data_IF_481310580460
#
_entry.id   IF_481310580460
#
_cell.length_a   1.000
_cell.length_b   1.000
_cell.length_c   1.000
_cell.angle_alpha   90.00
_cell.angle_beta   90.00
_cell.angle_gamma   90.00
#
_symmetry.space_group_name_H-M   'P 1'
#
loop_
_entity.id
_entity.type
_entity.pdbx_description
1 polymer ?
#
# COMPACT_ATOMS: atom_id res chain seq x y z
N UNK A 1 -11.72 -27.34 -13.92
CA UNK A 1 -12.24 -29.19 -14.24
C UNK A 1 -10.76 -29.45 -13.06
N UNK A 2 -9.26 -29.39 -13.50
CA UNK A 2 -8.95 -29.42 -12.09
C UNK A 2 -9.09 -29.44 -10.63
N UNK A 3 -9.76 -28.13 -10.34
CA UNK A 3 -10.42 -28.24 -8.92
C UNK A 3 -11.44 -28.84 -8.29
N UNK A 4 -12.37 -29.67 -9.80
CA UNK A 4 -13.53 -30.17 -8.74
C UNK A 4 -12.44 -31.68 -8.71
N UNK A 5 -11.61 -32.34 -9.53
CA UNK A 5 -10.51 -33.72 -9.59
C UNK A 5 -10.00 -33.37 -7.83
N UNK A 6 -9.65 -32.31 -7.35
CA UNK A 6 -9.05 -32.11 -6.53
C UNK A 6 -9.86 -31.80 -5.00
N UNK A 7 -11.21 -31.29 -5.27
CA UNK A 7 -11.49 -31.37 -4.56
C UNK A 7 -12.29 -32.87 -4.01
N UNK A 8 -12.53 -33.93 -4.73
CA UNK A 8 -13.17 -35.25 -5.09
C UNK A 8 -12.37 -35.74 -4.05
N UNK A 9 -10.55 -35.87 -4.30
CA UNK A 9 -9.66 -36.30 -3.63
C UNK A 9 -9.41 -35.76 -2.02
N UNK A 10 -9.98 -35.06 -1.90
CA UNK A 10 -10.18 -34.17 -0.43
C UNK A 10 -11.08 -34.77 0.22
N UNK A 11 -10.07 -35.31 1.54
CA UNK A 11 -11.29 -35.28 2.88
C UNK A 11 -12.06 -34.48 3.34
N UNK A 12 -12.99 -34.40 3.77
CA UNK A 12 -13.90 -33.21 4.65
C UNK A 12 -14.17 -32.07 3.85
N UNK A 13 -14.19 -32.14 2.87
CA UNK A 13 -14.76 -30.98 1.93
C UNK A 13 -16.24 -30.89 2.12
N UNK A 14 -16.84 -29.69 2.66
CA UNK A 14 -17.67 -29.16 2.65
C UNK A 14 -18.33 -28.76 1.04
N UNK A 15 -19.52 -30.05 1.35
CA UNK A 15 -20.88 -29.84 0.29
C UNK A 15 -21.22 -28.41 -0.47
N UNK A 16 -21.09 -28.11 -1.34
CA UNK A 16 -22.01 -26.96 -1.88
C UNK A 16 -23.08 -26.94 -1.70
N UNK A 17 -23.77 -25.43 -1.05
CA UNK A 17 -25.38 -25.03 -0.67
C UNK A 17 -26.00 -24.16 -1.64
N UNK A 18 -27.30 -24.24 -1.69
CA UNK A 18 -28.15 -23.61 -2.28
C UNK A 18 -29.08 -22.40 -1.04
N UNK A 19 -29.04 -21.24 -1.18
CA UNK A 19 -30.21 -20.53 -0.48
C UNK A 19 -31.20 -19.48 -1.37
N UNK A 20 -32.50 -19.37 -0.78
CA UNK A 20 -33.61 -19.10 -1.34
C UNK A 20 -33.55 -17.30 -0.68
N UNK A 21 -33.90 -16.45 -1.56
CA UNK A 21 -33.98 -15.16 -0.80
C UNK A 21 -35.38 -15.11 -0.18
N UNK A 22 -35.13 -14.21 0.58
CA UNK A 22 -36.65 -14.11 1.77
C UNK A 22 -37.60 -13.51 0.55
N UNK A 23 -37.81 -13.24 -0.44
CA UNK A 23 -39.41 -13.59 -1.47
C UNK A 23 -39.58 -14.68 -1.55
N UNK A 24 -38.36 -15.92 -1.84
CA UNK A 24 -38.39 -17.58 -2.97
C UNK A 24 -38.22 -17.48 -4.04
N UNK A 25 -37.79 -16.01 -4.60
CA UNK A 25 -38.14 -16.10 -6.25
C UNK A 25 -36.77 -15.95 -7.07
N UNK A 26 -35.98 -16.15 -6.08
CA UNK A 26 -34.60 -16.40 -6.36
C UNK A 26 -33.88 -17.41 -5.69
N UNK A 27 -33.42 -18.59 -6.42
CA UNK A 27 -32.13 -20.01 -5.80
C UNK A 27 -31.11 -19.33 -6.24
N UNK A 28 -30.58 -19.14 -5.49
CA UNK A 28 -28.82 -18.76 -5.14
C UNK A 28 -27.91 -20.34 -5.00
N UNK A 29 -27.41 -20.77 -6.01
CA UNK A 29 -26.71 -21.75 -5.65
C UNK A 29 -24.81 -21.48 -6.34
N UNK A 30 -23.80 -21.94 -5.51
CA UNK A 30 -22.48 -22.17 -6.23
C UNK A 30 -22.18 -22.86 -7.36
N UNK A 31 -21.62 -22.93 -8.89
CA UNK A 31 -21.26 -23.56 -9.75
C UNK A 31 -19.55 -23.60 -10.11
N UNK A 32 -19.71 -24.23 -11.18
CA UNK A 32 -18.22 -24.33 -11.34
C UNK A 32 -17.60 -23.41 -12.12
N UNK A 33 -18.13 -21.73 -12.24
CA UNK A 33 -18.73 -20.91 -13.02
C UNK A 33 -19.14 -19.64 -12.29
N UNK A 34 -18.57 -19.44 -10.82
CA UNK A 34 -19.03 -18.51 -10.67
C UNK A 34 -20.30 -18.99 -9.83
N UNK A 35 -21.07 -17.97 -8.74
CA UNK A 35 -22.74 -18.38 -8.22
C UNK A 35 -23.77 -17.75 -9.39
N UNK A 36 -24.69 -18.96 -9.28
CA UNK A 36 -25.96 -18.46 -10.51
C UNK A 36 -27.11 -18.26 -9.42
N UNK A 37 -27.77 -16.86 -9.56
CA UNK A 37 -28.82 -16.22 -9.36
C UNK A 37 -30.03 -16.47 -10.17
N UNK A 38 -30.71 -17.76 -9.75
CA UNK A 38 -31.71 -17.74 -10.35
C UNK A 38 -32.96 -17.84 -10.27
N UNK A 39 -33.87 -17.47 -11.20
CA UNK A 39 -35.30 -16.31 -10.80
C UNK A 39 -36.56 -17.96 -11.47
N UNK A 40 -36.96 -18.50 -10.08
CA UNK A 40 -37.46 -19.10 -9.91
C UNK A 40 -39.08 -19.36 -10.92
N UNK A 41 -38.93 -18.10 -11.40
CA UNK A 41 -40.58 -17.59 -11.52
C UNK A 41 -40.63 -17.98 -13.45
N UNK A 42 -39.10 -16.88 -13.82
CA UNK A 42 -39.14 -17.12 -15.66
C UNK A 42 -38.39 -17.67 -15.62
N UNK A 43 -37.55 -18.77 -15.00
CA UNK A 43 -36.19 -20.15 -15.23
C UNK A 43 -34.96 -19.09 -16.01
N UNK A 44 -35.20 -18.23 -15.59
CA UNK A 44 -33.67 -17.08 -16.33
C UNK A 44 -32.91 -17.47 -15.38
N UNK A 45 -31.32 -17.12 -15.55
CA UNK A 45 -30.41 -17.05 -14.72
C UNK A 45 -30.32 -15.20 -14.69
N UNK A 46 -30.81 -14.39 -13.95
CA UNK A 46 -30.71 -12.68 -14.30
C UNK A 46 -28.93 -12.32 -14.06
N UNK A 47 -28.22 -13.24 -13.12
CA UNK A 47 -26.82 -12.60 -12.48
C UNK A 47 -26.35 -13.65 -12.46
N UNK A 48 -25.07 -13.44 -12.72
CA UNK A 48 -24.12 -14.62 -11.97
C UNK A 48 -22.84 -14.25 -11.25
N UNK A 49 -22.42 -14.37 -10.35
CA UNK A 49 -21.69 -13.31 -9.61
C UNK A 49 -20.19 -14.25 -9.08
N UNK A 50 -19.46 -13.35 -9.05
CA UNK A 50 -18.14 -14.24 -9.06
C UNK A 50 -17.14 -14.71 -10.31
N UNK A 51 -17.65 -14.07 -11.06
CA UNK A 51 -17.10 -13.93 -12.79
C UNK A 51 -15.76 -13.69 -12.95
N UNK A 52 -15.57 -12.63 -12.36
CA UNK A 52 -14.22 -11.91 -12.11
C UNK A 52 -12.96 -13.23 -11.64
N UNK A 53 -13.19 -13.64 -10.98
CA UNK A 53 -12.49 -15.10 -9.87
C UNK A 53 -12.97 -16.56 -10.97
N UNK A 54 -12.26 -16.37 -11.60
CA UNK A 54 -12.15 -17.57 -13.04
C UNK A 54 -11.77 -18.58 -12.50
N UNK A 55 -11.27 -18.68 -11.41
CA UNK A 55 -10.27 -20.06 -11.06
C UNK A 55 -10.97 -20.22 -9.34
N UNK A 56 -11.83 -19.54 -8.80
CA UNK A 56 -12.31 -19.74 -7.87
C UNK A 56 -13.55 -20.58 -7.56
N UNK A 57 -13.53 -21.43 -6.76
CA UNK A 57 -14.42 -22.66 -6.73
C UNK A 57 -15.32 -22.17 -5.57
N UNK A 58 -16.43 -21.47 -5.45
CA UNK A 58 -16.93 -21.20 -4.41
C UNK A 58 -17.66 -22.79 -3.90
N UNK A 59 -17.52 -23.19 -2.39
CA UNK A 59 -18.38 -23.85 -1.72
C UNK A 59 -19.63 -23.39 -0.99
N UNK A 60 -19.38 -23.00 -0.13
CA UNK A 60 -20.44 -22.30 0.87
C UNK A 60 -21.12 -21.14 0.54
N UNK A 61 -22.29 -20.74 0.33
CA UNK A 61 -22.98 -19.36 0.29
C UNK A 61 -23.53 -19.26 1.39
N UNK A 62 -23.51 -17.68 2.04
CA UNK A 62 -24.90 -17.41 2.82
C UNK A 62 -25.34 -16.11 2.47
N UNK A 63 -26.80 -15.82 2.25
CA UNK A 63 -27.23 -14.50 1.95
C UNK A 63 -27.71 -13.61 3.57
N UNK A 64 -27.13 -12.57 3.26
CA UNK A 64 -27.79 -11.76 4.57
C UNK A 64 -28.27 -10.25 3.72
N UNK A 65 -30.05 -10.15 3.99
CA UNK A 65 -30.68 -9.53 3.66
C UNK A 65 -31.23 -8.24 4.17
N UNK A 66 -30.14 -7.88 5.14
CA UNK A 66 -30.30 -6.94 6.08
C UNK A 66 -31.42 -7.30 7.46
N UNK A 67 -31.18 -6.40 8.64
CA UNK A 67 -32.36 -6.51 9.54
C UNK A 67 -33.37 -5.60 9.59
N UNK A 68 -34.30 -6.30 9.59
CA UNK A 68 -35.64 -5.52 9.81
C UNK A 68 -36.09 -5.21 11.04
N UNK A 69 -35.21 -5.32 12.09
CA UNK A 69 -35.34 -4.94 13.39
C UNK A 69 -34.48 -3.87 13.92
N UNK A 70 -36.00 -3.40 13.71
CA UNK A 70 -35.84 -2.01 15.21
C UNK A 70 -34.45 -0.56 14.80
N UNK A 71 -35.21 -0.10 14.09
CA UNK A 71 -34.44 1.71 14.44
C UNK A 71 -33.53 2.24 15.37
N UNK A 72 -32.47 1.53 15.61
CA UNK A 72 -31.39 2.07 16.84
C UNK A 72 -30.23 1.45 16.69
N UNK A 73 -29.72 2.15 15.32
CA UNK A 73 -28.44 1.88 15.14
C UNK A 73 -27.67 3.26 15.05
N UNK A 74 -27.16 3.59 16.24
CA UNK A 74 -25.88 4.27 17.23
C UNK A 74 -25.37 5.56 15.53
N UNK A 75 -25.99 6.76 15.38
CA UNK A 75 -25.09 7.84 14.00
C UNK A 75 -23.69 7.22 14.78
N UNK A 76 -22.58 6.96 13.69
CA UNK A 76 -21.35 7.73 14.03
C UNK A 76 -21.42 8.91 13.27
N UNK A 77 -21.20 9.62 13.88
CA UNK A 77 -20.92 11.34 12.92
C UNK A 77 -19.82 11.34 12.16
N UNK A 78 -19.96 11.12 11.30
CA UNK A 78 -19.13 11.54 10.13
C UNK A 78 -19.30 13.37 9.91
N UNK A 79 -18.13 14.14 10.14
CA UNK A 79 -18.36 15.14 10.13
C UNK A 79 -18.37 15.47 8.57
N UNK A 80 -19.57 15.64 7.99
CA UNK A 80 -19.60 16.60 6.60
C UNK A 80 -21.32 16.31 6.36
N UNK A 81 -22.06 17.18 6.63
CA UNK A 81 -23.61 17.37 6.63
C UNK A 81 -23.72 18.30 5.47
N UNK A 82 -24.08 17.85 4.23
CA UNK A 82 -24.89 18.65 3.19
C UNK A 82 -25.28 17.19 2.19
N UNK A 83 -26.31 16.57 1.69
CA UNK A 83 -27.22 16.61 0.89
C UNK A 83 -28.67 15.85 0.97
N UNK A 84 -29.64 16.74 0.97
CA UNK A 84 -31.29 15.39 1.39
C UNK A 84 -31.16 14.51 0.84
N UNK A 85 -31.27 13.42 1.37
CA UNK A 85 -31.81 12.30 0.53
C UNK A 85 -32.33 11.37 1.82
N UNK A 86 -33.83 11.88 1.94
CA UNK A 86 -35.01 10.88 2.42
C UNK A 86 -35.21 9.63 1.87
N UNK A 87 -33.96 8.84 1.63
CA UNK A 87 -34.20 7.13 1.24
C UNK A 87 -33.95 6.30 2.56
N UNK A 88 -34.96 5.90 2.67
CA UNK A 88 -34.89 4.82 3.60
C UNK A 88 -33.71 3.95 3.61
N UNK A 89 -33.12 3.78 4.70
CA UNK A 89 -31.68 2.92 4.62
C UNK A 89 -32.13 1.77 3.82
N UNK A 90 -31.35 1.65 2.81
CA UNK A 90 -31.23 0.92 1.61
C UNK A 90 -30.64 -0.45 1.84
N UNK A 91 -31.61 -1.24 2.55
CA UNK A 91 -31.34 -2.52 2.96
C UNK A 91 -30.29 -3.05 1.76
N UNK A 92 -28.62 -3.42 1.90
CA UNK A 92 -27.66 -3.55 0.53
C UNK A 92 -28.23 -5.45 0.98
N UNK A 93 -28.61 -6.28 0.24
CA UNK A 93 -28.48 -8.02 -0.27
C UNK A 93 -26.83 -7.91 0.10
N UNK A 94 -26.33 -8.87 1.11
CA UNK A 94 -24.83 -8.90 0.97
C UNK A 94 -24.47 -10.54 0.88
N UNK A 95 -23.97 -10.82 -0.44
CA UNK A 95 -24.59 -12.35 -0.39
C UNK A 95 -22.67 -12.86 0.07
N UNK A 96 -22.20 -13.33 0.92
CA UNK A 96 -21.25 -13.92 1.94
C UNK A 96 -20.40 -15.51 0.94
N UNK A 97 -19.44 -15.40 1.23
CA UNK A 97 -19.43 -17.35 0.16
C UNK A 97 -17.45 -17.41 0.66
N UNK A 98 -17.28 -18.99 0.55
CA UNK A 98 -15.77 -19.40 1.14
C UNK A 98 -15.63 -20.21 -0.15
N UNK A 99 -14.35 -20.09 -0.76
CA UNK A 99 -13.88 -20.78 -1.61
C UNK A 99 -12.93 -21.69 -0.98
N UNK A 100 -12.69 -22.65 -2.04
CA UNK A 100 -12.12 -24.12 -2.09
C UNK A 100 -10.19 -24.26 -2.23
N UNK A 101 -9.68 -24.38 -0.77
CA UNK A 101 -8.49 -23.75 -0.23
C UNK A 101 -8.32 -22.43 -0.24
N UNK A 102 -8.76 -21.50 -0.35
CA UNK A 102 -9.17 -20.09 -0.23
C UNK A 102 -9.22 -19.61 1.20
N UNK A 103 -8.10 -18.63 1.58
CA UNK A 103 -8.44 -18.50 3.43
C UNK A 103 -8.90 -16.96 3.20
N UNK A 104 -9.69 -16.57 2.43
CA UNK A 104 -10.84 -15.74 1.94
C UNK A 104 -12.27 -15.70 2.01
N UNK A 105 -12.80 -14.73 2.59
CA UNK A 105 -14.21 -14.60 2.56
C UNK A 105 -14.62 -13.40 1.42
N UNK A 106 -15.25 -14.21 0.46
CA UNK A 106 -16.04 -12.82 -0.55
C UNK A 106 -17.30 -12.57 -0.04
N UNK A 107 -17.76 -11.26 -0.18
CA UNK A 107 -18.65 -10.57 0.00
C UNK A 107 -18.89 -9.80 -1.83
N UNK A 108 -20.05 -9.73 -2.29
CA UNK A 108 -20.88 -9.81 -3.02
C UNK A 108 -22.07 -8.97 -2.79
N UNK A 109 -21.69 -7.28 -3.03
CA UNK A 109 -23.20 -6.62 -2.84
C UNK A 109 -23.83 -6.20 -3.97
N UNK A 110 -24.67 -5.33 -4.27
CA UNK A 110 -25.68 -4.84 -5.68
C UNK A 110 -24.90 -4.35 -6.52
N UNK A 111 -23.43 -3.95 -5.86
CA UNK A 111 -22.59 -3.14 -7.10
C UNK A 111 -21.40 -4.11 -7.37
N UNK A 112 -21.46 -3.62 -8.72
CA UNK A 112 -20.94 -5.04 -9.53
C UNK A 112 -19.36 -4.20 -9.42
N UNK A 113 -18.19 -5.19 -9.81
CA UNK A 113 -16.74 -4.51 -10.08
C UNK A 113 -16.72 -3.92 -11.22
N UNK A 114 -17.38 -4.17 -12.11
CA UNK A 114 -17.36 -3.30 -13.89
C UNK A 114 -18.00 -1.96 -13.64
N UNK A 115 -18.40 -1.63 -12.59
CA UNK A 115 -19.02 0.20 -11.91
C UNK A 115 -17.44 0.92 -11.68
N UNK A 116 -17.24 2.19 -12.35
CA UNK A 116 -16.13 2.46 -12.38
C UNK A 116 -16.07 3.32 -10.77
N UNK A 117 -15.43 3.03 -9.97
CA UNK A 117 -15.15 4.17 -8.76
C UNK A 117 -13.81 3.98 -8.13
N UNK A 118 -13.41 4.72 -8.05
CA UNK A 118 -11.71 5.00 -7.52
C UNK A 118 -10.65 3.96 -6.92
N UNK A 119 -9.28 3.80 -8.28
CA UNK A 119 -8.56 2.54 -7.79
C UNK A 119 -7.81 3.06 -7.15
N UNK A 120 -7.94 4.67 -6.11
CA UNK A 120 -7.50 4.54 -4.80
C UNK A 120 -7.67 3.44 -3.37
N UNK A 121 -8.89 2.48 -3.61
CA UNK A 121 -9.05 1.43 -2.52
C UNK A 121 -9.61 0.10 -3.43
N UNK A 122 -8.32 -0.40 -2.75
CA UNK A 122 -8.00 -1.63 -2.99
C UNK A 122 -9.26 -2.70 -2.89
N UNK A 123 -10.11 -3.24 -3.93
CA UNK A 123 -11.53 -3.97 -3.58
C UNK A 123 -11.04 -5.33 -3.03
N UNK A 124 -9.77 -5.63 -1.94
CA UNK A 124 -9.57 -6.81 -1.13
C UNK A 124 -9.38 -5.97 0.18
N UNK A 125 -10.18 -6.25 1.49
CA UNK A 125 -9.64 -5.87 2.79
C UNK A 125 -8.81 -7.09 3.37
N UNK A 126 -7.22 -6.69 2.99
CA UNK A 126 -6.84 -7.73 3.97
C UNK A 126 -6.86 -7.60 5.62
N UNK A 127 -7.12 -8.31 6.24
CA UNK A 127 -7.09 -8.46 7.69
C UNK A 127 -6.74 -9.54 8.49
N UNK A 128 -5.65 -10.30 8.02
CA UNK A 128 -4.71 -11.12 8.47
C UNK A 128 -3.41 -11.63 7.40
N UNK A 129 -2.32 -12.07 7.70
CA UNK A 129 -1.29 -12.03 7.59
C UNK A 129 -1.28 -13.37 6.78
N UNK A 130 -1.21 -13.63 5.61
CA UNK A 130 -1.18 -14.43 4.68
C UNK A 130 -0.24 -15.78 4.38
N UNK A 131 -1.01 -17.18 4.66
CA UNK A 131 0.24 -18.04 4.48
C UNK A 131 1.35 -18.19 4.29
N UNK A 132 2.59 -19.21 4.40
CA UNK A 132 3.45 -19.10 3.67
C UNK A 132 3.44 -19.73 2.29
N UNK A 133 2.46 -20.40 2.45
CA UNK A 133 2.49 -21.13 1.10
C UNK A 133 1.64 -19.93 -0.49
N UNK A 134 1.05 -19.08 0.74
CA UNK A 134 0.63 -18.15 -0.20
C UNK A 134 1.52 -17.05 -0.54
N UNK A 135 2.26 -16.66 0.43
CA UNK A 135 3.35 -15.53 0.14
C UNK A 135 4.69 -16.56 -1.02
N UNK A 136 4.52 -17.56 -0.74
CA UNK A 136 5.60 -18.26 -2.27
C UNK A 136 4.93 -18.51 -3.39
N UNK A 137 3.87 -18.39 -3.65
CA UNK A 137 2.94 -18.27 -5.24
C UNK A 137 2.93 -16.97 -5.41
N UNK A 138 2.86 -15.50 -4.58
CA UNK A 138 3.06 -14.97 -4.84
C UNK A 138 4.20 -14.23 -5.24
N UNK A 139 5.48 -15.62 -4.90
CA UNK A 139 6.63 -14.31 -5.36
C UNK A 139 6.85 -14.70 -6.74
N UNK A 140 6.37 -15.83 -7.30
CA UNK A 140 6.29 -15.82 -8.91
C UNK A 140 5.38 -15.47 -9.63
N UNK A 141 3.94 -14.77 -9.07
CA UNK A 141 3.38 -13.38 -10.01
C UNK A 141 4.06 -12.49 -9.31
N UNK A 142 4.85 -11.74 -8.82
CA UNK A 142 5.40 -10.99 -7.86
C UNK A 142 6.04 -10.15 -8.74
N UNK A 143 6.32 -10.24 -9.99
CA UNK A 143 6.93 -9.68 -11.00
C UNK A 143 6.06 -8.56 -11.89
N UNK A 144 4.63 -8.63 -11.67
CA UNK A 144 3.75 -7.84 -11.99
C UNK A 144 2.23 -7.20 -11.20
N UNK A 145 3.18 -7.21 -9.85
CA UNK A 145 2.25 -5.71 -9.49
C UNK A 145 2.94 -5.39 -8.10
N UNK A 146 3.91 -4.29 -8.86
CA UNK A 146 3.97 -3.18 -8.80
C UNK A 146 2.53 -2.35 -8.14
N UNK A 147 2.24 -2.29 -6.92
CA UNK A 147 1.37 -1.56 -5.99
C UNK A 147 2.26 -0.40 -6.48
N UNK A 148 1.55 0.48 -7.06
CA UNK A 148 2.22 1.39 -7.69
C UNK A 148 2.84 2.83 -6.57
N UNK A 149 3.99 2.20 -6.25
CA UNK A 149 4.59 3.24 -5.30
C UNK A 149 5.10 4.41 -6.20
N UNK A 150 4.85 5.72 -5.29
CA UNK A 150 4.93 6.84 -6.07
C UNK A 150 6.18 7.16 -6.66
N UNK A 151 6.65 7.32 -8.36
CA UNK A 151 7.89 6.97 -8.47
C UNK A 151 8.40 8.73 -8.47
N UNK A 152 7.65 9.80 -7.87
CA UNK A 152 7.80 11.14 -7.87
C UNK A 152 7.77 11.77 -6.46
N UNK A 153 8.39 12.72 -5.54
CA UNK A 153 8.12 12.85 -4.71
C UNK A 153 8.44 14.53 -4.41
N UNK A 154 7.87 15.60 -3.61
CA UNK A 154 8.35 17.13 -3.53
C UNK A 154 8.54 17.14 -2.14
N UNK A 155 9.89 17.50 -1.19
CA UNK A 155 9.67 18.17 -0.25
C UNK A 155 9.93 19.31 -0.55
N UNK A 156 9.47 20.22 0.51
CA UNK A 156 8.65 21.67 0.97
C UNK A 156 9.90 21.88 1.95
N UNK A 157 10.98 22.38 1.48
CA UNK A 157 12.15 22.95 2.87
C UNK A 157 12.54 24.00 3.16
N UNK A 158 12.70 24.54 4.70
CA UNK A 158 12.93 26.16 4.68
C UNK A 158 13.83 27.04 3.42
N UNK A 159 13.98 26.44 2.34
CA UNK A 159 14.78 27.06 1.84
C UNK A 159 14.60 26.66 0.18
N UNK A 160 13.39 26.38 0.16
CA UNK A 160 12.70 25.70 -1.16
C UNK A 160 12.21 24.35 -1.34
N UNK A 161 11.90 24.03 -2.78
CA UNK A 161 11.37 23.03 -3.02
C UNK A 161 12.29 22.00 -3.83
N UNK A 162 12.58 20.80 -3.54
CA UNK A 162 13.46 19.68 -3.79
C UNK A 162 12.36 18.63 -4.23
N UNK A 163 12.28 18.47 -5.55
CA UNK A 163 11.95 17.40 -6.23
C UNK A 163 12.77 16.08 -6.68
N UNK A 164 12.09 14.97 -6.12
CA UNK A 164 13.20 13.58 -6.29
C UNK A 164 12.07 12.91 -6.75
N UNK A 165 12.81 11.50 -7.31
CA UNK A 165 12.46 10.96 -8.05
C UNK A 165 12.67 9.34 -7.32
N UNK A 166 11.94 8.06 -7.21
CA UNK A 166 11.99 7.08 -6.47
C UNK A 166 12.83 6.21 -7.22
N UNK A 167 12.67 5.32 -6.67
CA UNK A 167 13.09 4.38 -7.55
C UNK A 167 12.52 2.78 -7.10
N UNK A 168 11.09 2.29 -7.16
CA UNK A 168 10.99 1.40 -6.82
C UNK A 168 10.60 0.06 -7.41
N UNK A 169 11.24 -0.06 -8.71
CA UNK A 169 11.08 -1.02 -9.18
C UNK A 169 12.48 -2.13 -9.02
N UNK A 170 13.73 -1.05 -8.35
CA UNK A 170 15.02 -1.68 -7.78
C UNK A 170 15.23 -2.02 -6.53
N UNK A 171 14.32 -0.84 -5.46
CA UNK A 171 14.48 -1.05 -4.05
C UNK A 171 13.40 -0.83 -3.67
N UNK A 172 12.36 -1.61 -3.58
CA UNK A 172 10.89 -1.67 -2.86
C UNK A 172 10.77 -1.32 -2.05
N UNK A 173 11.24 -1.90 -0.60
CA UNK A 173 12.01 -1.73 0.67
C UNK A 173 11.30 -0.55 0.90
N UNK A 174 12.64 -0.64 0.74
CA UNK A 174 13.24 0.99 1.13
C UNK A 174 12.31 2.34 0.36
N UNK A 175 11.35 2.29 -0.82
CA UNK A 175 10.68 3.17 -1.01
C UNK A 175 9.37 3.30 -0.67
N UNK A 176 8.97 1.98 -0.36
CA UNK A 176 8.12 1.79 0.63
C UNK A 176 7.69 2.50 2.02
N UNK A 177 9.08 2.16 3.03
CA UNK A 177 9.85 2.51 3.95
C UNK A 177 9.20 4.22 3.74
N UNK A 178 9.83 4.84 2.77
CA UNK A 178 10.34 6.12 2.15
C UNK A 178 8.78 6.88 2.35
N UNK A 179 8.17 6.50 1.09
CA UNK A 179 6.62 7.21 0.86
C UNK A 179 5.57 6.62 2.25
N UNK A 180 5.45 5.34 2.73
CA UNK A 180 4.33 5.81 4.08
C UNK A 180 4.98 6.29 4.90
N UNK A 181 6.51 6.66 5.29
CA UNK A 181 6.68 7.55 6.46
C UNK A 181 6.03 9.08 5.83
N UNK A 182 6.67 9.42 4.17
CA UNK A 182 6.25 10.46 4.01
C UNK A 182 4.80 11.14 4.05
N UNK A 183 3.61 9.91 3.92
CA UNK A 183 2.34 10.00 4.33
C UNK A 183 1.74 10.17 5.48
N UNK A 184 2.71 9.65 6.43
CA UNK A 184 2.16 9.35 7.57
C UNK A 184 2.20 11.24 8.20
N UNK A 185 3.42 12.05 7.34
CA UNK A 185 4.02 13.35 7.95
C UNK A 185 4.80 13.02 9.00
N UNK A 186 5.69 11.95 8.81
CA UNK A 186 6.81 11.27 10.14
C UNK A 186 8.00 12.52 9.74
N UNK A 187 8.41 13.03 8.26
CA UNK A 187 9.32 14.15 8.10
C UNK A 187 9.11 15.43 8.37
N UNK A 188 8.10 15.74 8.37
CA UNK A 188 7.29 16.77 8.89
C UNK A 188 8.20 17.53 9.95
N UNK A 189 8.41 18.48 9.72
CA UNK A 189 9.11 19.75 10.59
C UNK A 189 10.80 19.07 10.79
N UNK A 190 11.04 17.89 10.20
CA UNK A 190 12.70 17.37 11.04
C UNK A 190 13.69 18.51 10.11
N UNK A 191 14.69 18.47 11.25
CA UNK A 191 15.85 18.85 10.98
C UNK A 191 16.79 17.93 9.54
N UNK A 192 17.77 18.84 8.83
CA UNK A 192 19.08 18.78 8.74
C UNK A 192 20.22 18.79 9.69
N UNK A 193 20.20 17.30 10.45
CA UNK A 193 21.04 17.57 11.95
C UNK A 193 22.21 16.95 11.10
N UNK A 194 22.78 17.06 10.21
CA UNK A 194 24.13 17.04 9.50
C UNK A 194 24.14 17.34 8.21
N UNK A 195 25.12 18.13 7.90
CA UNK A 195 25.59 18.93 6.54
C UNK A 195 27.17 19.05 6.69
N UNK A 196 27.34 18.49 5.57
CA UNK A 196 29.13 18.08 5.28
C UNK A 196 29.31 18.77 3.54
N UNK A 197 29.76 19.84 3.85
CA UNK A 197 30.42 20.44 2.74
C UNK A 197 31.35 20.32 1.86
N UNK A 198 30.84 19.75 0.04
CA UNK A 198 31.77 18.32 -0.89
C UNK A 198 31.30 17.24 -0.32
N UNK A 199 30.05 16.35 0.41
CA UNK A 199 30.12 15.22 0.53
C UNK A 199 28.18 15.49 0.49
N UNK A 200 27.74 15.42 1.54
CA UNK A 200 25.94 15.25 1.93
C UNK A 200 25.75 15.93 2.48
N UNK A 201 23.93 16.19 2.48
CA UNK A 201 23.26 16.81 3.83
C UNK A 201 22.34 15.54 4.42
N UNK A 202 22.44 15.16 5.25
CA UNK A 202 21.84 14.40 6.48
C UNK A 202 21.02 14.53 6.90
N UNK A 203 19.43 14.05 6.83
CA UNK A 203 17.97 13.97 7.58
C UNK A 203 17.19 12.64 8.00
N UNK A 204 15.87 13.04 8.43
CA UNK A 204 14.91 11.93 8.31
C UNK A 204 15.34 11.15 10.12
N UNK A 205 15.87 12.03 10.80
CA UNK A 205 15.72 11.89 12.30
C UNK A 205 14.95 12.72 13.55
N UNK A 206 13.84 12.22 13.41
CA UNK A 206 12.74 12.63 14.62
C UNK A 206 13.56 13.86 15.66
N UNK A 207 14.81 13.15 16.08
CA UNK A 207 15.92 13.48 17.58
C UNK A 207 16.17 14.38 16.95
N UNK A 208 16.67 14.75 16.25
CA UNK A 208 17.54 15.81 15.20
C UNK A 208 19.36 15.50 15.95
N UNK A 209 19.86 14.09 16.47
CA UNK A 209 20.56 14.10 17.31
C UNK A 209 21.56 12.74 16.05
N UNK A 210 20.88 12.48 15.20
CA UNK A 210 21.43 11.44 14.40
C UNK A 210 21.37 9.76 14.85
N UNK A 211 20.46 9.72 16.40
CA UNK A 211 20.98 8.73 16.72
C UNK A 211 19.76 7.51 16.66
N UNK A 212 18.26 8.79 16.41
CA UNK A 212 16.82 8.54 16.51
C UNK A 212 16.45 7.45 14.94
N UNK A 213 14.96 7.53 14.44
CA UNK A 213 15.10 7.23 13.75
C UNK A 213 14.38 5.48 13.27
N UNK A 214 12.90 5.15 13.09
CA UNK A 214 12.84 3.79 12.85
C UNK A 214 11.92 3.61 11.41
N UNK A 215 12.20 2.68 10.93
CA UNK A 215 11.45 1.89 9.68
C UNK A 215 10.14 1.84 10.52
N UNK A 216 9.06 1.90 8.77
CA UNK A 216 8.01 1.43 9.33
C UNK A 216 7.44 -0.01 9.85
N UNK A 217 8.51 -0.24 9.74
CA UNK A 217 8.09 -1.87 10.86
C UNK A 217 8.59 -1.83 12.37
N UNK A 218 9.07 -0.76 12.83
CA UNK A 218 9.94 -0.81 13.98
C UNK A 218 10.61 -1.68 14.16
N UNK A 219 11.54 -2.15 13.35
CA UNK A 219 13.23 -2.37 13.02
C UNK A 219 13.57 -2.15 12.03
N UNK A 220 14.89 -2.40 11.86
CA UNK A 220 15.89 -1.89 11.37
C UNK A 220 15.50 -3.17 10.04
N UNK A 221 15.50 -2.74 8.57
CA UNK A 221 15.17 -3.22 7.43
C UNK A 221 17.02 -3.86 6.60
N UNK A 222 16.92 -4.95 5.70
CA UNK A 222 17.98 -4.94 4.98
C UNK A 222 18.18 -3.97 3.95
N UNK A 223 19.54 -4.19 3.45
CA UNK A 223 19.91 -2.80 2.32
C UNK A 223 19.62 -4.09 0.95
N UNK A 224 19.33 -2.92 -0.22
CA UNK A 224 18.79 -3.44 -1.37
C UNK A 224 19.40 -2.53 -2.62
N UNK A 225 20.99 -3.25 -2.81
CA UNK A 225 21.69 -3.01 -3.80
C UNK A 225 21.60 -3.63 -5.15
N UNK A 226 21.10 -2.59 -6.22
CA UNK A 226 21.09 -2.66 -7.82
C UNK A 226 22.45 -2.03 -8.82
N UNK A 227 22.75 -3.06 -9.86
CA UNK A 227 24.19 -2.96 -10.36
C UNK A 227 23.90 -1.37 -11.04
N UNK A 228 22.67 -1.00 -11.15
CA UNK A 228 22.82 0.16 -12.22
C UNK A 228 22.48 1.57 -11.31
N UNK A 229 22.08 1.21 -9.48
CA UNK A 229 22.23 2.19 -8.53
C UNK A 229 23.35 2.34 -8.34
N UNK A 230 24.25 3.55 -8.19
CA UNK A 230 25.26 3.75 -7.83
C UNK A 230 25.46 5.54 -7.38
N UNK A 231 26.56 5.63 -6.56
CA UNK A 231 26.93 7.11 -6.60
C UNK A 231 28.11 7.87 -6.97
N UNK A 232 27.43 7.39 -8.68
CA UNK A 232 27.91 7.68 -9.72
C UNK A 232 28.32 9.50 -9.76
N UNK A 233 27.41 10.24 -9.60
CA UNK A 233 26.86 11.50 -9.89
C UNK A 233 25.91 12.09 -8.54
N UNK A 234 26.43 13.66 -8.50
CA UNK A 234 25.86 14.12 -7.62
C UNK A 234 24.22 14.25 -7.36
N UNK A 235 23.70 14.75 -6.49
CA UNK A 235 22.00 14.62 -6.21
C UNK A 235 21.31 13.02 -5.68
N UNK A 236 22.35 12.23 -5.43
CA UNK A 236 22.09 10.35 -5.40
C UNK A 236 21.01 10.97 -4.19
N UNK A 237 20.04 10.18 -3.83
CA UNK A 237 19.24 9.92 -2.47
C UNK A 237 19.72 8.49 -2.14
N UNK A 238 19.96 8.11 -0.49
CA UNK A 238 20.48 7.38 -0.18
C UNK A 238 19.82 7.30 1.17
N UNK A 239 19.76 5.73 1.78
CA UNK A 239 19.54 5.14 3.05
C UNK A 239 20.89 5.66 4.07
N UNK A 240 20.61 6.27 5.44
CA UNK A 240 21.98 6.18 6.02
C UNK A 240 21.40 4.71 6.57
N UNK A 241 22.78 4.24 7.29
CA UNK A 241 22.64 3.15 8.38
C UNK A 241 23.69 3.27 9.09
N UNK A 242 23.90 2.43 9.78
CA UNK A 242 25.04 2.28 11.25
C UNK A 242 25.62 0.80 10.88
N UNK A 243 25.84 0.05 9.62
CA UNK A 243 26.17 -1.32 8.94
C UNK A 243 25.51 -1.35 7.85
N UNK A 244 26.03 -2.70 7.30
CA UNK A 244 25.08 -3.64 7.02
C UNK A 244 24.08 -3.70 7.16
N UNK A 245 22.65 -3.85 6.63
CA UNK A 245 21.03 -4.48 7.33
C UNK A 245 20.73 -3.55 8.42
N UNK A 246 20.92 -2.58 8.69
CA UNK A 246 20.41 -1.96 9.54
C UNK A 246 19.86 -0.24 9.31
N UNK A 247 18.95 -0.62 7.68
CA UNK A 247 17.96 0.92 7.50
C UNK A 247 16.45 1.22 8.98
N UNK A 248 17.17 2.71 8.76
CA UNK A 248 16.04 2.97 9.62
C UNK A 248 15.06 4.29 8.81
N UNK A 249 15.23 5.07 9.48
CA UNK A 249 14.04 6.27 8.38
C UNK A 249 15.09 7.50 7.96
N UNK A 250 16.28 7.05 8.55
CA UNK A 250 17.55 8.15 8.16
C UNK A 250 18.01 8.03 7.02
N UNK A 251 18.26 9.25 6.06
CA UNK A 251 18.86 9.17 4.52
C UNK A 251 19.64 10.40 4.68
N UNK A 252 20.05 10.47 3.41
CA UNK A 252 20.89 11.64 2.87
C UNK A 252 20.76 11.93 1.08
N UNK A 253 21.32 12.91 0.86
CA UNK A 253 21.48 13.32 -0.45
C UNK A 253 22.83 13.75 -1.08
N UNK A 254 23.36 13.56 -1.70
CA UNK A 254 24.94 13.64 -1.78
C UNK A 254 24.98 14.92 -2.72
N UNK A 255 25.99 16.01 -2.70
CA UNK A 255 26.51 16.63 -3.44
C UNK A 255 27.39 16.70 -4.23
N UNK A 256 28.44 15.81 -4.03
CA UNK A 256 29.06 14.74 -5.06
C UNK A 256 29.41 13.52 -5.54
N UNK A 257 30.01 13.22 -6.71
CA UNK A 257 29.72 11.67 -6.87
C UNK A 257 30.35 11.05 -5.37
N UNK A 258 29.92 10.06 -4.61
CA UNK A 258 30.71 9.59 -3.78
C UNK A 258 30.44 7.74 -4.10
N UNK A 259 31.70 7.32 -4.87
CA UNK A 259 31.67 6.03 -5.29
C UNK A 259 32.13 4.81 -3.77
N UNK A 260 32.59 5.84 -3.04
CA UNK A 260 32.92 4.75 -1.80
C UNK A 260 32.06 3.89 -0.65
N UNK A 261 30.81 4.75 -1.46
CA UNK A 261 29.48 4.77 -0.56
C UNK A 261 28.62 3.34 -1.24
N UNK A 262 29.05 2.72 -2.66
CA UNK A 262 28.56 1.94 -3.18
C UNK A 262 28.80 0.39 -2.02
N UNK A 263 27.55 -0.28 -2.57
CA UNK A 263 27.49 -1.19 -1.81
C UNK A 263 27.08 -1.21 -0.27
N UNK A 264 27.40 -0.22 0.33
CA UNK A 264 27.24 0.40 1.54
C UNK A 264 25.70 0.68 2.40
N UNK A 265 25.29 1.82 1.06
CA UNK A 265 24.25 2.28 1.20
C UNK A 265 23.42 2.15 0.33
N UNK A 266 21.97 2.01 0.53
CA UNK A 266 20.93 1.79 -0.71
C UNK A 266 20.48 2.85 -1.47
N UNK A 267 20.93 3.13 -2.52
CA UNK A 267 20.85 4.13 -3.42
C UNK A 267 18.74 3.71 -3.72
N UNK A 268 17.65 4.89 -3.77
CA UNK A 268 16.72 4.44 -3.69
C UNK A 268 15.82 5.62 -4.36
N UNK A 269 16.77 6.49 -4.33
CA UNK A 269 16.20 7.94 -5.53
C UNK A 269 17.39 9.21 -5.96
N UNK A 270 16.88 10.08 -6.91
CA UNK A 270 17.80 10.87 -7.31
C UNK A 270 16.63 12.14 -6.89
N UNK A 271 17.14 13.36 -6.78
CA UNK A 271 16.80 14.36 -7.05
C UNK A 271 16.82 14.91 -9.01
N UNK A 272 15.80 15.66 -9.16
CA UNK A 272 15.11 15.64 -10.47
C UNK A 272 15.26 17.56 -10.52
N UNK A 273 14.61 18.34 -9.53
CA UNK A 273 14.87 19.71 -9.53
C UNK A 273 14.88 19.81 -8.11
N UNK A 274 15.33 21.19 -8.13
CA UNK A 274 15.75 21.78 -7.02
C UNK A 274 17.02 21.43 -6.62
N UNK A 275 17.95 21.13 -7.40
CA UNK A 275 19.52 20.51 -6.92
C UNK A 275 20.29 22.26 -6.15
N UNK A 276 19.30 23.36 -7.06
CA UNK A 276 20.25 24.72 -6.39
C UNK A 276 19.92 25.12 -4.81
N UNK A 277 18.70 24.48 -4.41
CA UNK A 277 18.53 24.40 -2.84
C UNK A 277 19.25 23.32 -2.22
N UNK A 278 19.12 22.19 -2.64
CA UNK A 278 20.75 21.34 -1.84
C UNK A 278 21.81 22.17 -1.84
N UNK A 279 22.41 22.88 -2.78
CA UNK A 279 23.55 23.12 -2.43
C UNK A 279 23.52 24.63 -1.72
N UNK A 280 22.32 25.08 -1.93
CA UNK A 280 22.00 25.86 -0.80
C UNK A 280 21.98 25.73 0.60
N UNK A 281 21.46 24.44 1.24
CA UNK A 281 21.33 23.97 2.18
C UNK A 281 22.82 23.38 2.63
N UNK A 282 23.58 22.83 1.73
CA UNK A 282 25.13 22.60 1.85
C UNK A 282 25.81 23.77 2.10
N UNK A 283 25.92 24.72 1.74
CA UNK A 283 26.41 26.12 1.87
C UNK A 283 26.32 26.81 3.30
N UNK A 284 25.32 26.14 4.33
CA UNK A 284 24.70 26.57 5.79
C UNK A 284 26.22 26.53 6.48
N UNK A 285 26.32 27.89 7.08
CA UNK A 285 27.48 27.19 8.55
C UNK A 285 27.21 26.47 9.15
N UNK A 286 27.61 25.46 9.09
CA UNK A 286 27.49 24.44 10.20
C UNK A 286 28.70 24.86 11.61
N UNK A 287 28.34 23.41 13.11
CA UNK A 287 29.53 23.65 13.88
C UNK A 287 30.61 22.34 13.90
N UNK A 288 30.82 22.14 14.44
CA UNK A 288 32.11 21.12 15.12
C UNK A 288 32.22 19.53 14.70
N UNK A 289 30.41 19.34 15.17
CA UNK A 289 29.51 18.20 14.99
C UNK A 289 29.08 18.04 13.37
N UNK A 290 29.03 19.39 12.40
CA UNK A 290 28.47 19.37 11.47
C UNK A 290 27.03 19.68 11.10
N UNK A 291 26.65 19.90 12.57
CA UNK A 291 25.05 20.30 12.63
C UNK A 291 25.07 22.18 12.18
N UNK A 292 23.96 22.56 11.54
CA UNK A 292 23.70 23.27 10.89
C UNK A 292 23.79 24.66 12.08
N UNK A 293 24.13 25.64 12.03
CA UNK A 293 24.04 26.69 12.89
C UNK A 293 22.71 27.35 13.11
N UNK A 294 21.94 27.44 11.71
CA UNK A 294 20.46 27.89 11.58
C UNK A 294 20.15 26.34 11.20
N UNK A 295 18.59 26.05 11.65
CA UNK A 295 18.05 24.73 11.80
C UNK A 295 17.15 25.38 10.26
N UNK A 296 18.15 24.28 9.49
CA UNK A 296 17.11 23.83 7.86
C UNK A 296 16.54 22.68 8.10
N UNK A 297 14.77 22.99 7.51
CA UNK A 297 13.94 21.86 7.97
C UNK A 297 13.10 21.25 6.96
N UNK A 298 12.41 19.84 6.96
CA UNK A 298 11.64 19.51 5.94
C UNK A 298 10.48 20.11 6.65
N UNK A 299 9.31 20.66 5.78
CA UNK A 299 8.41 21.69 6.39
C UNK A 299 7.00 20.78 6.13
N UNK A 300 7.01 20.27 4.51
CA UNK A 300 5.99 19.03 4.96
C UNK A 300 6.48 18.29 3.36
N UNK A 301 6.06 17.41 2.94
CA UNK A 301 5.88 16.22 2.09
C UNK A 301 4.72 16.28 1.24
N UNK A 302 4.93 16.65 -0.53
CA UNK A 302 4.13 16.32 -1.09
C UNK A 302 4.15 14.84 -2.03
N UNK A 303 3.14 13.90 -2.36
CA UNK A 303 3.67 12.96 -2.55
C UNK A 303 2.33 13.19 -3.73
N UNK A 304 2.53 13.54 -5.20
CA UNK A 304 1.61 13.25 -5.92
C UNK A 304 1.03 11.85 -5.88
N UNK A 305 -0.44 12.43 -5.85
CA UNK A 305 -1.88 11.26 -6.13
C UNK A 305 -1.29 10.87 -7.79
N UNK A 306 -0.76 9.36 -7.64
CA UNK A 306 -0.64 8.93 -9.13
C UNK A 306 -1.70 8.49 -9.43
#
# INVERSE_FOLDING_TARGET
MAVEKEIEKTENVPQPNAVFDESCNFLIYATLLGIKVVNLHTNKVPRILGKVENNERFLRIALYQGDKGNKKVRKIPSIAANVNDTKEPLSDPTLLCCAFKKHRIYTFSRREPEEPEDATKGRDVFNEKPPPEELLSVSELGKTATTSLPDNLVFHTSMGDIHLRLYPEECPKTVENFTTHCRNGYYDNLIFHRVIKGFMVQTGDPLGDGTGGQSIWGREFEDEFHKSLRHDRPFTLSMANAGPNTNGSQFFITTVATPWLDNKHTVFGRVVKGMDVVQQIEKVKTDKNDKPYQDVKILNVTVPKT
#
